data_IF_632218078742
#
_entry.id   IF_632218078742
#
_cell.length_a   1.000
_cell.length_b   1.000
_cell.length_c   1.000
_cell.angle_alpha   90.00
_cell.angle_beta   90.00
_cell.angle_gamma   90.00
#
_symmetry.space_group_name_H-M   'P 1'
#
loop_
_entity.id
_entity.type
_entity.pdbx_description
1 polymer ?
#
# COMPACT_ATOMS: atom_id res chain seq x y z
N UNK A 1 -24.03 15.93 2.67
CA UNK A 1 -22.95 15.11 2.08
C UNK A 1 -23.33 13.47 1.80
N UNK A 2 -23.46 12.97 1.12
CA UNK A 2 -23.70 11.54 0.82
C UNK A 2 -22.60 10.36 1.36
N UNK A 3 -22.68 9.48 2.55
CA UNK A 3 -21.44 8.72 2.90
C UNK A 3 -20.59 8.13 1.44
N UNK A 4 -19.45 8.39 1.61
CA UNK A 4 -18.77 7.75 0.84
C UNK A 4 -18.81 6.45 0.59
N UNK A 5 -19.25 5.47 -0.33
CA UNK A 5 -19.50 4.32 -0.48
C UNK A 5 -17.98 3.27 -0.62
N UNK A 6 -18.65 1.97 0.24
CA UNK A 6 -16.47 1.38 -0.34
C UNK A 6 -15.78 1.13 -1.20
N UNK A 7 -16.50 1.27 -2.24
CA UNK A 7 -15.52 1.29 -3.81
C UNK A 7 -15.05 2.55 -4.06
N UNK A 8 -15.74 3.85 -3.67
CA UNK A 8 -15.23 5.03 -3.11
C UNK A 8 -14.10 5.16 -2.79
N UNK A 9 -14.12 4.44 -1.55
CA UNK A 9 -13.27 4.59 -0.36
C UNK A 9 -11.85 3.84 -0.81
N UNK A 10 -11.95 2.29 -1.41
CA UNK A 10 -10.98 1.59 -1.91
C UNK A 10 -10.61 2.34 -3.39
N UNK A 11 -11.27 2.75 -3.96
CA UNK A 11 -10.60 3.77 -5.58
C UNK A 11 -9.72 5.03 -5.08
N UNK A 12 -10.01 5.49 -4.15
CA UNK A 12 -9.01 6.49 -3.10
C UNK A 12 -7.75 6.18 -2.44
N UNK A 13 -7.93 4.87 -1.78
CA UNK A 13 -7.26 4.68 -1.21
C UNK A 13 -6.22 3.89 -2.42
N UNK A 14 -6.51 3.14 -3.04
CA UNK A 14 -5.35 2.82 -4.60
C UNK A 14 -4.65 3.91 -5.04
N UNK A 15 -5.03 5.42 -4.91
CA UNK A 15 -4.48 5.96 -5.22
C UNK A 15 -3.55 6.74 -4.69
N UNK A 16 -3.90 6.94 -3.05
CA UNK A 16 -2.79 6.49 -2.17
C UNK A 16 -1.61 5.70 -2.27
N UNK A 17 -1.90 4.31 -2.80
CA UNK A 17 -1.01 3.30 -2.95
C UNK A 17 0.55 3.70 -3.67
N UNK A 18 0.01 4.07 -4.93
CA UNK A 18 0.29 4.88 -6.00
C UNK A 18 1.58 5.92 -5.53
N UNK A 19 0.69 6.97 -4.80
CA UNK A 19 1.29 8.35 -3.98
C UNK A 19 2.22 7.47 -3.38
N UNK A 20 2.15 6.49 -1.98
CA UNK A 20 3.21 5.94 -1.31
C UNK A 20 4.42 5.45 -1.96
N UNK A 21 3.83 4.43 -3.10
CA UNK A 21 5.00 3.69 -3.73
C UNK A 21 6.12 4.71 -4.76
N UNK A 22 5.51 5.58 -4.63
CA UNK A 22 6.05 6.62 -5.48
C UNK A 22 7.21 7.45 -4.78
N UNK A 23 6.29 7.91 -3.35
CA UNK A 23 7.54 8.64 -2.34
C UNK A 23 8.44 8.40 -1.60
N UNK A 24 7.64 6.99 -1.51
CA UNK A 24 8.66 6.13 -0.43
C UNK A 24 9.69 5.72 -1.30
N UNK A 25 9.51 4.85 -2.76
CA UNK A 25 10.17 3.66 -2.63
C UNK A 25 10.53 4.39 -4.23
N UNK A 26 10.15 4.83 -4.71
CA UNK A 26 10.57 5.76 -6.10
C UNK A 26 10.04 4.54 -7.21
N UNK A 27 8.61 4.03 -6.99
CA UNK A 27 7.70 2.50 -7.39
C UNK A 27 6.99 3.12 -8.33
N UNK A 28 6.62 3.11 -9.44
CA UNK A 28 5.67 3.28 -10.29
C UNK A 28 4.65 1.96 -10.34
N UNK A 29 3.21 2.63 -9.87
CA UNK A 29 2.36 1.32 -9.64
C UNK A 29 1.22 1.95 -11.12
N UNK A 30 1.23 1.43 -11.80
CA UNK A 30 0.20 1.97 -12.86
C UNK A 30 -1.12 1.46 -13.31
N UNK A 31 -1.91 0.48 -12.22
CA UNK A 31 -2.60 -0.47 -11.90
C UNK A 31 -2.76 -1.42 -13.09
N UNK A 32 -1.50 -1.87 -13.63
CA UNK A 32 -1.56 -3.26 -14.71
C UNK A 32 -1.60 -4.38 -13.80
N UNK A 33 -1.44 -5.68 -14.27
CA UNK A 33 -1.33 -6.67 -13.63
C UNK A 33 0.27 -6.57 -13.15
N UNK A 34 0.93 -6.25 -14.24
CA UNK A 34 2.41 -6.38 -13.89
C UNK A 34 3.05 -5.14 -12.34
N UNK A 35 1.73 -4.19 -12.35
CA UNK A 35 2.54 -3.72 -11.07
C UNK A 35 1.74 -3.78 -9.63
N UNK A 36 0.93 -5.51 -9.98
CA UNK A 36 0.88 -6.52 -8.33
C UNK A 36 2.17 -6.96 -7.82
N UNK A 37 2.86 -7.10 -8.65
CA UNK A 37 4.27 -7.87 -8.52
C UNK A 37 5.38 -7.02 -7.62
N UNK A 38 5.25 -5.60 -8.21
CA UNK A 38 5.70 -4.65 -7.77
C UNK A 38 5.24 -4.16 -5.73
N UNK A 39 4.13 -4.42 -6.16
CA UNK A 39 3.62 -4.30 -4.47
C UNK A 39 4.24 -5.10 -3.58
N UNK A 40 4.54 -6.52 -3.89
CA UNK A 40 5.38 -7.61 -3.09
C UNK A 40 6.69 -6.73 -2.60
N UNK A 41 7.05 -5.92 -3.65
CA UNK A 41 8.64 -5.59 -3.40
C UNK A 41 8.42 -4.32 -2.32
N UNK A 42 7.36 -3.47 -2.30
CA UNK A 42 7.08 -2.42 -1.56
C UNK A 42 6.59 -3.14 -0.16
N UNK A 43 6.27 -4.45 0.20
CA UNK A 43 5.68 -4.87 1.22
C UNK A 43 7.41 -5.87 1.36
N UNK A 44 8.24 -6.44 0.98
CA UNK A 44 9.34 -6.47 1.38
C UNK A 44 10.25 -5.65 2.02
N UNK A 45 10.10 -4.47 1.49
CA UNK A 45 11.20 -3.18 1.86
C UNK A 45 10.39 -2.58 2.83
N UNK A 46 9.45 -2.31 3.08
CA UNK A 46 8.54 -2.13 3.90
C UNK A 46 9.20 -3.33 5.57
N UNK A 47 8.78 -4.61 5.27
CA UNK A 47 9.56 -5.70 5.98
C UNK A 47 11.06 -5.19 6.54
N UNK A 48 11.66 -5.33 5.88
CA UNK A 48 13.13 -4.59 5.87
C UNK A 48 13.52 -3.83 6.65
N UNK A 49 12.79 -2.40 6.68
CA UNK A 49 12.82 -1.39 7.41
C UNK A 49 12.29 -1.45 8.79
N UNK A 50 11.94 -2.34 9.42
CA UNK A 50 11.49 -2.45 10.37
C UNK A 50 12.63 -2.77 10.83
N UNK A 51 13.24 -1.84 12.37
CA UNK A 51 14.33 -2.22 13.27
C UNK A 51 13.79 -3.49 14.00
N UNK A 52 15.06 -4.45 14.11
CA UNK A 52 14.73 -6.04 14.54
C UNK A 52 15.55 -5.57 16.04
N UNK A 53 17.15 -5.55 15.96
CA UNK A 53 18.04 -5.40 17.09
C UNK A 53 18.15 -4.47 18.20
N UNK A 54 17.87 -4.53 19.55
CA UNK A 54 17.62 -3.83 20.76
C UNK A 54 18.39 -2.51 20.08
N UNK A 55 19.70 -1.92 19.99
CA UNK A 55 20.45 -0.96 19.31
C UNK A 55 19.70 -0.50 17.95
N UNK A 56 18.84 -0.93 17.48
CA UNK A 56 18.47 -0.18 15.99
C UNK A 56 17.10 0.60 16.68
N UNK A 57 16.42 -0.04 17.31
CA UNK A 57 15.08 0.14 18.52
C UNK A 57 15.27 1.13 18.84
N UNK A 58 16.47 1.32 19.61
CA UNK A 58 16.78 2.83 20.10
C UNK A 58 17.08 4.34 18.93
N UNK A 59 17.25 3.71 17.92
CA UNK A 59 18.11 4.97 16.78
C UNK A 59 16.73 5.10 16.03
N UNK A 60 16.03 4.29 15.20
CA UNK A 60 14.49 4.04 14.75
C UNK A 60 13.42 3.75 15.34
N UNK A 61 12.05 4.62 14.60
CA UNK A 61 11.19 4.07 15.61
C UNK A 61 10.38 2.90 14.42
N UNK A 62 9.69 1.86 15.25
CA UNK A 62 9.18 1.06 14.42
C UNK A 62 8.07 1.89 13.88
N UNK A 63 7.20 1.38 12.97
CA UNK A 63 5.55 1.58 12.15
C UNK A 63 4.45 1.36 13.37
N UNK A 64 3.82 1.83 13.82
CA UNK A 64 2.15 1.37 14.66
C UNK A 64 1.70 0.52 13.92
N UNK A 65 0.83 -0.04 15.18
CA UNK A 65 -0.12 -1.26 14.65
C UNK A 65 -1.36 -0.13 13.43
N UNK A 66 -1.31 0.87 13.90
CA UNK A 66 -2.62 1.56 12.76
C UNK A 66 -2.18 2.22 11.51
N UNK A 67 -0.69 2.48 12.12
CA UNK A 67 0.17 2.56 10.45
C UNK A 67 0.47 0.80 9.23
N UNK A 68 0.54 0.58 10.06
CA UNK A 68 0.59 -0.96 9.43
C UNK A 68 -0.84 -1.04 8.88
N UNK A 69 -1.34 -1.56 9.71
CA UNK A 69 -3.47 -1.29 9.23
C UNK A 69 -3.51 -0.50 7.75
N UNK A 70 -3.01 0.74 8.15
CA UNK A 70 -3.04 1.80 7.07
C UNK A 70 -2.36 1.56 6.14
N UNK A 71 -1.47 1.09 5.91
CA UNK A 71 -0.74 0.86 4.88
C UNK A 71 -0.77 -0.63 4.30
N UNK A 72 -1.66 -1.33 4.62
CA UNK A 72 -2.12 -2.87 4.29
C UNK A 72 -3.66 -2.62 3.81
N UNK A 73 -4.44 -1.60 4.22
CA UNK A 73 -6.01 -1.29 3.44
C UNK A 73 -5.14 -0.50 2.25
N UNK A 74 -4.32 0.43 2.03
CA UNK A 74 -3.59 1.09 0.88
C UNK A 74 -3.23 0.27 -0.44
N UNK A 75 -2.62 -0.56 0.54
CA UNK A 75 -1.76 -1.71 -0.92
C UNK A 75 -2.89 -2.77 -1.31
N UNK A 76 -3.81 -3.30 -0.33
CA UNK A 76 -5.01 -4.08 -0.80
C UNK A 76 -6.26 -3.52 -1.43
N UNK A 77 -6.40 -2.20 -1.65
CA UNK A 77 -7.43 -1.37 -2.25
C UNK A 77 -6.99 -1.42 -3.89
N UNK A 78 -5.20 -1.56 -4.10
CA UNK A 78 -4.23 -1.10 -5.06
C UNK A 78 -4.57 -2.38 -5.77
N UNK A 79 -4.95 -3.68 -5.19
CA UNK A 79 -4.70 -4.81 -5.78
C UNK A 79 -5.57 -5.02 -6.57
N UNK A 80 -7.10 -4.70 -5.24
CA UNK A 80 -8.08 -4.96 -5.79
C UNK A 80 -8.54 -4.20 -7.17
N UNK A 81 -8.33 -2.74 -7.07
CA UNK A 81 -8.36 -2.14 -8.37
C UNK A 81 -8.12 -2.49 -9.52
N UNK A 82 -6.46 -3.05 -9.57
CA UNK A 82 -5.94 -3.47 -10.79
C UNK A 82 -7.21 -4.73 -11.04
N UNK A 83 -7.26 -5.66 -10.26
CA UNK A 83 -8.44 -6.84 -10.74
C UNK A 83 -9.41 -6.01 -11.35
N UNK A 84 -10.18 -5.01 -10.70
CA UNK A 84 -11.48 -4.87 -11.15
C UNK A 84 -11.29 -4.03 -12.59
N UNK A 85 -9.93 -3.04 -12.58
CA UNK A 85 -10.27 -2.80 -14.05
C UNK A 85 -9.57 -3.71 -15.03
N UNK A 86 -8.88 -4.85 -15.09
CA UNK A 86 -8.54 -5.54 -15.68
C UNK A 86 -9.68 -6.66 -16.13
N UNK A 87 -10.24 -6.92 -15.51
CA UNK A 87 -10.78 -7.91 -15.47
C UNK A 87 -12.23 -8.13 -14.92
N UNK A 88 -12.99 -6.99 -14.43
CA UNK A 88 -14.16 -6.34 -14.14
C UNK A 88 -14.70 -6.86 -12.70
N UNK A 89 -15.40 -5.96 -12.27
CA UNK A 89 -16.08 -6.37 -10.78
C UNK A 89 -16.39 -5.48 -10.36
N UNK A 90 -16.93 -5.34 -8.81
CA UNK A 90 -18.08 -4.07 -8.10
C UNK A 90 -17.38 -4.42 -6.77
#
# INVERSE_FOLDING_TARGET
MEEPTISAMMEAYSLDAVDYAKSHFDITLDFTESSVEKVELIVSKLYDSIPRSFLSKLFYDSPSDDEIETISKVLGAYIGEVFIQEHGGV
#
